data_IF_055599027369
#
_entry.id   IF_055599027369
#
_cell.length_a   1.000
_cell.length_b   1.000
_cell.length_c   1.000
_cell.angle_alpha   90.00
_cell.angle_beta   90.00
_cell.angle_gamma   90.00
#
_symmetry.space_group_name_H-M   'P 1'
#
loop_
_entity.id
_entity.type
_entity.pdbx_description
1 polymer ?
#
# COMPACT_ATOMS: atom_id res chain seq x y z
N UNK A 1 11.92 -8.96 -13.41
CA UNK A 1 11.68 -8.02 -12.01
C UNK A 1 10.44 -7.83 -11.41
N UNK A 2 9.65 -7.84 -10.63
CA UNK A 2 8.78 -8.33 -9.92
C UNK A 2 7.35 -7.02 -10.53
N UNK A 3 8.14 -5.86 -10.67
CA UNK A 3 6.93 -5.00 -11.32
C UNK A 3 6.50 -5.52 -12.53
N UNK A 4 6.78 -6.17 -13.40
CA UNK A 4 6.69 -6.53 -14.71
C UNK A 4 6.33 -7.42 -14.99
N UNK A 5 6.14 -8.86 -13.51
CA UNK A 5 5.65 -10.00 -13.59
C UNK A 5 4.07 -9.87 -12.66
N UNK A 6 3.75 -8.97 -12.21
CA UNK A 6 2.70 -8.36 -11.73
C UNK A 6 1.82 -7.61 -12.50
N UNK A 7 2.60 -6.47 -13.54
CA UNK A 7 1.51 -5.59 -14.34
C UNK A 7 1.08 -6.71 -15.55
N UNK A 8 1.88 -7.66 -15.55
CA UNK A 8 1.10 -8.59 -16.47
C UNK A 8 0.12 -9.51 -16.43
N UNK A 9 -0.02 -9.84 -15.03
CA UNK A 9 -1.04 -10.79 -15.04
C UNK A 9 -1.92 -10.51 -14.76
N UNK A 10 -2.58 -8.95 -14.43
CA UNK A 10 -3.89 -8.36 -14.09
C UNK A 10 -4.05 -7.04 -15.20
N UNK A 11 -5.90 -7.59 -15.51
CA UNK A 11 -6.04 -6.51 -16.53
C UNK A 11 -7.12 -5.69 -16.36
N UNK A 12 -7.14 -5.19 -15.16
CA UNK A 12 -7.91 -4.03 -14.47
C UNK A 12 -8.57 -2.76 -14.53
N UNK A 13 -9.38 -2.00 -14.48
CA UNK A 13 -9.37 -0.40 -14.65
C UNK A 13 -8.82 0.48 -13.39
N UNK A 14 -8.86 -0.34 -12.45
CA UNK A 14 -8.22 0.42 -11.22
C UNK A 14 -6.65 -0.31 -11.15
N UNK A 15 -5.72 -1.00 -12.02
CA UNK A 15 -4.61 -0.90 -12.19
C UNK A 15 -3.76 -0.93 -13.14
N UNK A 16 -2.48 -0.17 -13.45
CA UNK A 16 -1.57 0.10 -14.11
C UNK A 16 -1.91 -0.69 -15.15
N UNK A 17 -2.47 -0.21 -16.34
CA UNK A 17 -1.94 -0.62 -17.70
C UNK A 17 -0.64 -0.53 -18.70
N UNK A 18 0.00 -1.81 -18.28
CA UNK A 18 1.54 -1.57 -19.37
C UNK A 18 0.99 -2.37 -20.56
N UNK A 19 1.57 -1.32 -21.26
CA UNK A 19 1.19 -1.40 -22.91
C UNK A 19 2.08 -2.13 -23.67
N UNK A 20 3.56 -2.20 -23.61
CA UNK A 20 4.95 -2.21 -23.55
C UNK A 20 6.07 -2.25 -22.81
N UNK A 21 7.07 -3.05 -23.20
CA UNK A 21 7.87 -3.26 -22.63
C UNK A 21 9.63 -2.91 -24.12
N UNK A 22 9.86 -2.10 -24.00
CA UNK A 22 11.44 -1.76 -24.74
C UNK A 22 12.49 -1.65 -24.15
N UNK A 23 13.44 -2.86 -24.88
CA UNK A 23 14.61 -2.92 -24.49
C UNK A 23 15.60 -2.26 -25.13
N UNK A 24 16.03 -1.47 -24.90
CA UNK A 24 17.13 -0.52 -25.04
C UNK A 24 18.84 -0.52 -24.78
N UNK A 25 19.18 -1.16 -25.80
CA UNK A 25 20.68 -1.23 -25.84
C UNK A 25 21.24 -1.02 -26.87
N UNK A 26 22.40 -0.35 -27.28
CA UNK A 26 23.20 -0.58 -27.92
C UNK A 26 24.11 -2.23 -28.23
N UNK A 27 24.21 -2.81 -29.16
CA UNK A 27 25.03 -3.78 -29.40
C UNK A 27 26.46 -3.62 -29.27
N UNK A 28 27.57 -2.36 -29.71
CA UNK A 28 28.18 -1.99 -29.82
C UNK A 28 28.97 -1.51 -28.01
N UNK A 29 27.85 -0.94 -27.06
CA UNK A 29 28.30 -0.80 -26.10
C UNK A 29 28.06 -1.98 -25.03
N UNK A 30 29.25 -2.03 -24.39
CA UNK A 30 29.35 -3.53 -23.45
C UNK A 30 28.65 -3.68 -22.64
N UNK A 31 27.78 -3.93 -22.26
CA UNK A 31 26.54 -4.62 -21.09
C UNK A 31 25.28 -3.71 -20.42
N UNK A 32 25.51 -2.51 -20.93
CA UNK A 32 24.40 -1.63 -20.32
C UNK A 32 22.70 -1.75 -20.94
N UNK A 33 22.06 -2.78 -21.13
CA UNK A 33 20.77 -2.74 -21.60
C UNK A 33 19.53 -2.20 -20.26
N UNK A 34 18.74 -1.28 -21.28
CA UNK A 34 17.75 -0.53 -19.91
C UNK A 34 16.38 -1.06 -20.31
N UNK A 35 15.59 -1.36 -19.39
CA UNK A 35 14.17 -1.77 -20.16
C UNK A 35 13.08 -0.67 -19.79
N UNK A 36 12.16 0.15 -20.60
CA UNK A 36 11.48 1.38 -20.34
C UNK A 36 10.32 0.34 -20.38
N UNK A 37 9.45 0.54 -19.50
CA UNK A 37 7.91 0.42 -19.27
C UNK A 37 6.89 1.53 -20.21
N UNK A 38 6.34 1.38 -21.11
CA UNK A 38 5.29 2.02 -21.76
C UNK A 38 4.09 1.48 -21.12
N UNK A 39 3.55 2.39 -20.15
CA UNK A 39 1.95 2.45 -19.47
C UNK A 39 1.26 3.40 -20.17
N UNK A 40 -0.07 3.23 -19.94
CA UNK A 40 -1.20 4.31 -19.66
C UNK A 40 -0.59 5.59 -19.22
N UNK A 41 -1.24 6.95 -19.57
CA UNK A 41 -0.43 8.27 -19.33
C UNK A 41 -1.91 8.43 -18.04
N UNK A 42 -1.43 8.79 -16.71
CA UNK A 42 -2.53 9.07 -15.60
C UNK A 42 -2.00 10.65 -15.21
N UNK A 43 -3.42 11.58 -15.42
CA UNK A 43 -2.95 12.98 -14.91
C UNK A 43 -2.60 13.33 -13.79
N UNK A 44 -2.65 13.09 -12.42
CA UNK A 44 -2.10 13.10 -11.13
C UNK A 44 -2.51 12.23 -10.16
N UNK A 45 -1.29 11.81 -9.11
CA UNK A 45 -0.99 11.15 -8.05
C UNK A 45 -2.18 11.83 -7.06
N UNK A 46 -2.54 10.81 -6.13
CA UNK A 46 -3.31 10.97 -5.14
C UNK A 46 -2.91 11.54 -3.58
N UNK A 47 -1.51 11.74 -3.59
CA UNK A 47 -0.44 12.24 -2.44
C UNK A 47 -0.81 13.92 -2.63
N UNK A 48 -0.18 14.07 -3.73
CA UNK A 48 -0.43 15.93 -4.58
C UNK A 48 -1.54 16.40 -4.57
N UNK A 49 -2.87 15.41 -4.29
CA UNK A 49 -4.26 15.55 -4.82
C UNK A 49 -4.75 16.23 -3.16
N UNK A 50 -4.07 15.27 -2.44
CA UNK A 50 -4.84 14.91 -0.98
C UNK A 50 -3.73 16.05 -0.18
N UNK A 51 -2.93 16.66 -0.77
CA UNK A 51 -1.71 17.70 -0.17
C UNK A 51 -2.18 19.17 -0.63
N UNK A 52 -2.60 19.00 -1.49
CA UNK A 52 -3.62 20.30 -2.34
C UNK A 52 -4.65 20.64 -1.27
N UNK A 53 -5.31 19.52 -1.88
CA UNK A 53 -6.75 19.98 -0.47
C UNK A 53 -6.41 20.47 0.93
N UNK A 54 -5.29 19.78 1.31
CA UNK A 54 -4.90 20.27 2.60
C UNK A 54 -4.54 21.69 2.83
N UNK A 55 -3.81 21.71 2.30
CA UNK A 55 -3.44 23.50 2.31
C UNK A 55 -4.31 24.39 1.43
N UNK A 56 -5.60 24.13 1.04
CA UNK A 56 -6.95 24.90 0.45
C UNK A 56 -7.73 25.07 1.52
N UNK A 57 -7.14 24.18 2.76
CA UNK A 57 -8.17 24.26 3.73
C UNK A 57 -9.84 23.36 3.49
N UNK A 58 -9.84 22.95 2.03
CA UNK A 58 -10.71 21.98 1.51
C UNK A 58 -11.24 20.35 2.33
N UNK A 59 -12.09 20.80 2.88
CA UNK A 59 -12.68 19.29 3.92
C UNK A 59 -12.96 18.46 2.91
N UNK A 60 -12.34 16.99 2.84
CA UNK A 60 -12.78 15.81 1.70
C UNK A 60 -14.19 15.75 1.99
N UNK A 61 -14.62 15.54 1.02
CA UNK A 61 -16.17 15.14 0.58
C UNK A 61 -16.45 13.58 1.30
N UNK A 62 -17.83 13.07 1.74
CA UNK A 62 -17.80 11.73 2.13
C UNK A 62 -18.21 10.92 0.56
N UNK A 63 -18.94 11.97 -0.24
CA UNK A 63 -18.59 10.88 -1.40
C UNK A 63 -17.27 10.38 -2.09
N UNK A 64 -16.08 11.27 -2.10
CA UNK A 64 -15.25 11.40 -2.53
C UNK A 64 -14.54 10.05 -1.79
N UNK A 65 -14.66 10.13 -0.76
CA UNK A 65 -13.51 9.01 0.31
C UNK A 65 -14.32 7.96 -0.20
N UNK A 66 -15.97 7.40 -0.42
CA UNK A 66 -16.76 6.50 -0.55
C UNK A 66 -16.29 6.35 -2.27
N UNK A 67 -15.78 6.71 -2.93
CA UNK A 67 -15.64 6.35 -4.34
C UNK A 67 -13.97 6.06 -4.29
N UNK A 68 -13.31 6.31 -3.70
CA UNK A 68 -12.01 5.83 -3.51
C UNK A 68 -11.48 4.90 -3.03
N UNK A 69 -12.08 4.43 -2.12
CA UNK A 69 -12.36 2.73 -1.30
C UNK A 69 -13.31 2.37 -2.48
N UNK A 70 -14.20 2.50 -2.48
CA UNK A 70 -14.38 1.25 -4.10
C UNK A 70 -13.55 0.82 -4.97
N UNK A 71 -13.30 2.02 -5.48
CA UNK A 71 -11.73 1.90 -6.67
C UNK A 71 -10.73 1.22 -6.20
N UNK A 72 -10.11 1.22 -5.10
CA UNK A 72 -8.82 0.90 -4.07
C UNK A 72 -9.12 -0.58 -4.21
N UNK A 73 -10.27 -0.91 -3.38
CA UNK A 73 -10.65 -2.34 -3.13
C UNK A 73 -11.00 -2.90 -4.32
N UNK A 74 -11.12 -2.46 -5.20
CA UNK A 74 -12.05 -3.14 -6.52
C UNK A 74 -10.19 -3.18 -6.97
N UNK A 75 -9.31 -2.72 -7.29
CA UNK A 75 -8.07 -2.66 -7.82
C UNK A 75 -7.31 -3.73 -6.98
N UNK A 76 -7.54 -3.68 -5.40
CA UNK A 76 -7.39 -5.04 -4.87
C UNK A 76 -7.37 -6.29 -4.62
N UNK A 77 -9.12 -6.25 -4.93
CA UNK A 77 -9.59 -7.59 -5.34
C UNK A 77 -8.85 -8.41 -6.42
N UNK A 78 -8.67 -7.42 -7.47
CA UNK A 78 -8.32 -8.10 -8.85
C UNK A 78 -6.90 -8.35 -8.38
N UNK A 79 -5.59 -7.53 -7.61
CA UNK A 79 -4.53 -8.48 -7.97
C UNK A 79 -4.73 -9.51 -6.92
N UNK A 80 -5.08 -9.52 -6.09
CA UNK A 80 -5.17 -10.65 -5.02
C UNK A 80 -5.87 -11.60 -5.66
N UNK A 81 -6.76 -11.39 -6.14
CA UNK A 81 -7.52 -12.74 -7.56
C UNK A 81 -6.44 -13.70 -8.13
N UNK A 82 -5.50 -12.67 -8.79
CA UNK A 82 -4.39 -13.07 -9.46
C UNK A 82 -2.96 -13.68 -8.68
N UNK A 83 -2.97 -13.44 -7.33
CA UNK A 83 -2.00 -14.05 -6.22
C UNK A 83 -1.22 -12.86 -6.24
N UNK A 84 -1.14 -11.71 -6.31
CA UNK A 84 0.02 -10.25 -6.60
C UNK A 84 -0.31 -9.84 -4.91
N UNK A 85 0.52 -9.51 -4.14
CA UNK A 85 0.40 -8.54 -2.91
C UNK A 85 1.14 -7.53 -3.62
N UNK A 86 0.47 -6.31 -3.43
CA UNK A 86 0.92 -4.56 -4.06
C UNK A 86 2.34 -4.70 -2.47
N UNK A 87 1.96 -4.72 -1.52
CA UNK A 87 3.19 -4.41 -0.27
C UNK A 87 3.61 -3.20 -0.16
N UNK A 88 3.10 -2.09 -1.18
CA UNK A 88 3.86 -0.79 -0.80
C UNK A 88 2.30 0.44 -1.15
N UNK A 89 1.35 -0.02 -0.58
CA UNK A 89 0.13 0.50 -0.90
C UNK A 89 0.09 2.24 -0.11
N UNK A 90 0.13 3.22 -0.87
CA UNK A 90 0.54 4.58 -0.04
C UNK A 90 -0.38 5.86 -1.15
N UNK A 91 -0.46 6.84 -0.72
CA UNK A 91 -1.21 8.24 -1.43
C UNK A 91 -0.13 8.18 -2.79
N UNK A 92 0.55 8.03 -2.98
CA UNK A 92 1.74 8.51 -3.70
C UNK A 92 1.74 6.75 -4.61
N UNK A 93 1.57 6.16 -4.46
CA UNK A 93 1.46 4.85 -5.25
C UNK A 93 -0.39 4.68 -5.90
N UNK A 94 -1.00 5.61 -6.14
CA UNK A 94 -2.40 5.56 -6.41
C UNK A 94 -2.29 6.77 -7.18
N UNK A 95 -2.67 6.40 -8.10
CA UNK A 95 -2.94 7.70 -9.44
C UNK A 95 -4.31 7.81 -9.95
N UNK A 96 -4.45 8.77 -10.40
CA UNK A 96 -6.02 9.04 -10.82
C UNK A 96 -6.28 9.24 -12.10
N UNK A 97 -6.77 8.57 -13.14
CA UNK A 97 -7.18 8.43 -14.08
C UNK A 97 -8.54 9.88 -14.56
N UNK A 98 -8.74 11.00 -15.00
CA UNK A 98 -9.71 11.59 -15.69
C UNK A 98 -10.66 11.09 -16.62
N UNK A 99 -11.84 11.87 -16.58
CA UNK A 99 -13.09 11.21 -17.53
C UNK A 99 -12.40 11.02 -19.36
N UNK A 100 -11.83 11.81 -19.74
CA UNK A 100 -10.46 11.35 -20.82
C UNK A 100 -9.86 10.22 -21.03
N UNK A 101 -9.77 9.65 -20.21
CA UNK A 101 -8.84 8.31 -20.16
C UNK A 101 -9.39 7.47 -20.29
N UNK A 102 -8.99 6.29 -21.29
CA UNK A 102 -9.45 5.01 -21.31
C UNK A 102 -10.48 4.46 -20.45
N UNK A 103 -9.99 4.64 -19.55
CA UNK A 103 -10.51 4.15 -17.88
C UNK A 103 -11.84 5.21 -17.51
N UNK A 104 -11.74 6.18 -18.11
CA UNK A 104 -12.75 7.03 -17.59
C UNK A 104 -11.97 7.67 -16.51
N UNK A 105 -12.71 8.37 -14.98
CA UNK A 105 -12.63 8.39 -13.74
C UNK A 105 -12.01 7.31 -12.92
N UNK A 106 -11.24 7.10 -12.52
CA UNK A 106 -10.73 6.04 -12.04
C UNK A 106 -8.97 6.18 -11.18
N UNK A 107 -9.39 5.97 -9.49
CA UNK A 107 -8.17 5.32 -8.63
C UNK A 107 -7.73 3.98 -9.26
N UNK A 108 -6.08 4.56 -10.00
CA UNK A 108 -5.46 3.22 -10.18
C UNK A 108 -4.05 2.81 -9.12
N UNK A 109 -4.04 1.77 -8.63
CA UNK A 109 -2.48 0.59 -8.07
C UNK A 109 -1.82 1.31 -9.00
N UNK A 110 -0.54 1.79 -8.98
CA UNK A 110 0.42 1.55 -9.49
C UNK A 110 1.79 1.32 -8.63
N UNK A 111 3.22 1.43 -9.47
CA UNK A 111 4.37 0.79 -8.51
C UNK A 111 4.17 -0.64 -8.08
N UNK A 112 4.51 -1.74 -8.49
CA UNK A 112 4.66 -3.09 -8.05
C UNK A 112 5.72 -3.27 -8.28
N UNK A 113 7.19 -2.48 -7.90
CA UNK A 113 8.21 -2.19 -7.34
C UNK A 113 8.57 -3.45 -6.28
N UNK A 114 7.55 -3.75 -5.59
CA UNK A 114 7.54 -4.23 -3.76
C UNK A 114 6.37 -5.71 -4.34
N UNK A 115 6.13 -5.57 -5.44
CA UNK A 115 4.96 -6.85 -5.31
C UNK A 115 5.28 -7.77 -5.20
N UNK A 116 5.04 -9.30 -4.57
CA UNK A 116 5.18 -10.31 -4.69
C UNK A 116 3.63 -11.25 -5.02
N UNK A 117 4.42 -12.36 -5.94
CA UNK A 117 3.64 -13.25 -6.28
C UNK A 117 3.67 -14.42 -5.42
N UNK A 118 2.53 -14.64 -4.54
CA UNK A 118 2.08 -15.65 -3.68
C UNK A 118 1.92 -17.11 -4.08
N UNK A 119 1.86 -17.17 -5.40
CA UNK A 119 1.82 -18.26 -6.42
C UNK A 119 3.47 -18.63 -6.93
N UNK A 120 3.88 -18.43 -6.89
CA UNK A 120 5.30 -18.87 -7.64
C UNK A 120 5.82 -19.88 -6.60
N UNK A 121 6.77 -20.71 -7.40
CA UNK A 121 7.71 -21.35 -6.55
C UNK A 121 8.62 -20.53 -5.89
N UNK A 122 8.95 -19.89 -6.30
CA UNK A 122 9.91 -18.51 -5.65
C UNK A 122 9.68 -17.91 -4.56
N UNK A 123 8.66 -17.73 -4.30
CA UNK A 123 8.11 -16.94 -3.27
C UNK A 123 7.99 -18.18 -1.91
N UNK A 124 7.84 -19.52 -2.05
CA UNK A 124 7.69 -20.36 -0.74
C UNK A 124 9.65 -20.30 -0.82
N UNK A 125 10.47 -19.85 -1.15
CA UNK A 125 11.96 -19.70 -0.71
C UNK A 125 12.41 -18.24 -0.09
N UNK A 126 11.51 -17.37 -1.19
CA UNK A 126 12.03 -15.76 -0.65
C UNK A 126 11.87 -15.28 0.78
N UNK A 127 12.18 -14.71 1.65
CA UNK A 127 12.36 -14.04 2.31
C UNK A 127 11.20 -12.99 2.29
N UNK A 128 10.32 -13.11 3.30
CA UNK A 128 9.07 -12.15 3.39
C UNK A 128 9.33 -11.26 4.12
N UNK A 129 10.24 -10.79 4.95
CA UNK A 129 10.83 -9.58 5.43
C UNK A 129 11.24 -8.54 5.03
N UNK A 130 12.29 -8.43 4.00
CA UNK A 130 13.07 -7.54 3.00
C UNK A 130 12.11 -6.61 2.36
N UNK A 131 11.64 -5.11 3.43
CA UNK A 131 10.36 -4.19 2.65
C UNK A 131 11.35 -2.87 3.51
N UNK A 132 11.91 -2.23 2.44
CA UNK A 132 12.43 -0.80 2.41
C UNK A 132 11.45 0.45 2.14
N UNK A 133 10.04 0.51 2.33
CA UNK A 133 9.00 1.59 1.91
C UNK A 133 9.03 2.07 3.13
N UNK A 134 7.91 3.22 2.65
CA UNK A 134 7.31 4.35 3.76
C UNK A 134 6.37 3.26 4.74
N UNK A 135 7.03 3.89 6.22
CA UNK A 135 6.49 2.71 7.15
C UNK A 135 4.75 2.71 7.59
N UNK A 136 4.05 4.20 7.11
CA UNK A 136 3.64 5.02 7.82
C UNK A 136 1.79 3.77 7.18
N UNK A 137 1.80 3.15 6.17
CA UNK A 137 0.60 2.12 5.88
C UNK A 137 1.02 0.80 6.02
N UNK A 138 2.39 0.24 6.91
CA UNK A 138 2.37 -0.89 7.28
C UNK A 138 1.55 -1.58 8.43
N UNK A 139 0.93 -2.75 7.72
CA UNK A 139 0.01 -3.19 8.74
C UNK A 139 1.15 -3.97 9.76
N UNK A 140 0.25 -4.05 11.27
CA UNK A 140 1.35 -4.89 12.36
C UNK A 140 1.51 -5.54 12.11
N UNK A 141 1.58 -6.98 11.53
CA UNK A 141 1.67 -8.22 11.48
C UNK A 141 3.25 -7.83 10.68
N UNK A 142 2.90 -6.87 10.13
CA UNK A 142 4.83 -6.72 8.95
C UNK A 142 5.73 -5.72 10.05
N UNK A 143 4.78 -4.94 10.95
CA UNK A 143 6.19 -4.45 11.89
C UNK A 143 6.64 -5.61 12.84
N UNK A 144 5.60 -6.54 13.49
CA UNK A 144 6.12 -7.62 14.27
C UNK A 144 6.73 -8.60 13.63
N UNK A 145 7.34 -8.33 12.47
CA UNK A 145 8.05 -9.52 11.81
C UNK A 145 7.39 -10.43 11.53
N UNK A 146 5.98 -11.25 11.13
CA UNK A 146 5.80 -12.19 10.58
C UNK A 146 6.17 -12.94 9.47
N UNK A 147 6.32 -14.29 9.73
CA UNK A 147 7.70 -15.19 8.64
C UNK A 147 5.94 -15.52 7.62
N UNK A 148 4.60 -15.48 8.09
CA UNK A 148 3.84 -15.26 6.78
C UNK A 148 2.83 -13.94 6.95
N UNK A 149 2.32 -13.63 6.11
CA UNK A 149 0.87 -12.72 5.71
C UNK A 149 0.28 -12.75 4.65
N UNK A 150 -0.46 -12.05 4.38
CA UNK A 150 -1.92 -12.34 3.60
C UNK A 150 -1.94 -10.89 2.73
N UNK A 151 -3.00 -10.82 1.57
CA UNK A 151 -3.68 -9.57 0.90
C UNK A 151 -4.11 -8.86 2.04
N UNK A 152 -4.28 -9.21 3.55
CA UNK A 152 -4.58 -8.52 4.66
C UNK A 152 -3.95 -7.02 4.87
N UNK A 153 -2.28 -6.98 4.20
CA UNK A 153 -1.67 -6.41 4.52
C UNK A 153 -1.82 -5.00 3.90
N UNK A 154 -2.12 -5.39 3.00
CA UNK A 154 -2.72 -4.60 1.35
C UNK A 154 -4.13 -3.59 1.53
N UNK A 155 -5.18 -4.45 2.48
CA UNK A 155 -6.09 -3.98 2.91
C UNK A 155 -6.24 -2.47 4.05
N UNK A 156 -4.99 -3.52 5.23
CA UNK A 156 -4.81 -2.75 6.24
C UNK A 156 -4.42 -1.05 5.53
N UNK A 157 -3.31 -1.33 4.74
CA UNK A 157 -2.80 -0.32 4.53
C UNK A 157 -3.52 0.98 3.30
N UNK A 158 -4.61 0.32 2.68
CA UNK A 158 -6.26 0.59 1.95
C UNK A 158 -6.78 1.56 3.21
N UNK A 159 -6.84 0.89 4.42
CA UNK A 159 -7.67 1.36 5.23
C UNK A 159 -7.14 3.18 5.97
N UNK A 160 -5.57 3.12 6.28
CA UNK A 160 -4.49 3.80 6.59
C UNK A 160 -5.27 5.26 5.83
N UNK A 161 -4.85 4.73 4.78
CA UNK A 161 -4.63 5.99 2.84
C UNK A 161 -6.22 6.55 3.19
N UNK A 162 -7.43 5.87 3.80
CA UNK A 162 -8.55 5.89 3.26
C UNK A 162 -9.18 7.13 4.84
N UNK A 163 -8.42 6.80 5.98
CA UNK A 163 -8.35 7.36 7.18
C UNK A 163 -7.40 9.02 6.78
N UNK A 164 -6.55 8.78 6.07
CA UNK A 164 -5.90 9.91 5.93
C UNK A 164 -6.51 10.97 4.89
N UNK A 165 -6.94 10.57 3.96
CA UNK A 165 -7.82 11.08 2.93
C UNK A 165 -8.93 11.91 3.74
N UNK A 166 -9.54 11.13 4.62
CA UNK A 166 -10.68 11.80 5.19
C UNK A 166 -10.30 12.81 6.27
N UNK A 167 -9.05 12.47 7.08
CA UNK A 167 -8.65 13.66 7.94
C UNK A 167 -7.80 15.00 7.52
N UNK A 168 -7.18 14.37 6.25
CA UNK A 168 -6.41 15.18 5.47
C UNK A 168 -4.91 15.48 5.90
N UNK A 169 -4.58 14.28 7.15
CA UNK A 169 -3.04 14.27 7.33
C UNK A 169 -2.88 12.63 7.61
N UNK A 170 -1.52 12.71 8.10
CA UNK A 170 -0.28 11.33 8.24
C UNK A 170 -1.12 10.45 9.54
N UNK A 171 -1.90 9.31 9.55
CA UNK A 171 -2.98 8.73 10.99
C UNK A 171 -1.39 8.50 11.19
N UNK A 172 -0.64 7.36 11.38
CA UNK A 172 0.34 7.05 12.11
C UNK A 172 1.73 7.36 11.22
N UNK A 173 2.23 8.03 11.62
CA UNK A 173 3.71 9.05 10.84
C UNK A 173 4.65 8.20 12.11
N UNK A 174 4.72 7.14 12.00
CA UNK A 174 6.21 6.73 13.06
C UNK A 174 7.68 6.81 12.66
N UNK A 175 8.63 7.02 12.98
CA UNK A 175 9.94 7.39 12.89
C UNK A 175 10.70 5.92 12.93
N UNK A 176 10.15 4.92 13.68
CA UNK A 176 10.91 3.81 13.81
C UNK A 176 9.60 2.36 13.92
N UNK A 177 9.75 1.21 13.77
CA UNK A 177 8.93 0.39 13.34
C UNK A 177 8.22 0.19 15.74
N UNK A 178 8.87 0.51 15.90
CA UNK A 178 8.25 0.55 17.84
C UNK A 178 7.39 1.50 17.60
N UNK A 179 7.86 2.80 16.88
CA UNK A 179 6.97 4.35 17.25
C UNK A 179 5.85 3.70 16.36
N UNK A 180 6.23 3.11 15.34
CA UNK A 180 5.10 2.76 14.50
C UNK A 180 3.85 1.89 15.07
N UNK A 181 4.20 0.79 15.50
CA UNK A 181 3.51 0.13 16.42
C UNK A 181 2.65 0.64 17.79
N UNK A 182 3.71 1.62 18.43
CA UNK A 182 2.77 2.17 19.02
C UNK A 182 1.88 3.35 18.82
N UNK A 183 2.15 4.13 17.92
CA UNK A 183 0.53 5.11 17.43
C UNK A 183 -0.03 4.23 17.02
N UNK A 184 -0.33 2.86 16.38
CA UNK A 184 -1.25 2.11 15.85
C UNK A 184 -2.20 1.93 17.41
N UNK A 185 -0.93 1.88 18.55
CA UNK A 185 -1.84 0.72 19.60
C UNK A 185 -2.36 1.65 20.40
N UNK A 186 -1.93 3.24 20.04
CA UNK A 186 -2.53 4.45 20.77
C UNK A 186 -3.84 4.94 20.56
N UNK A 187 -4.56 4.62 19.12
CA UNK A 187 -5.63 4.95 18.26
C UNK A 187 -6.47 3.38 18.20
N UNK A 188 -5.91 2.08 18.30
CA UNK A 188 -6.39 1.14 18.02
C UNK A 188 -6.50 0.41 19.30
N UNK A 189 -5.79 0.53 20.04
CA UNK A 189 -5.65 -0.26 21.49
C UNK A 189 -4.74 -1.12 21.10
N UNK A 190 -3.98 -2.17 22.39
CA UNK A 190 -3.01 -3.04 21.97
C UNK A 190 -2.99 -4.22 21.04
N UNK A 191 -2.20 -4.50 20.78
CA UNK A 191 -2.26 -5.76 19.77
C UNK A 191 -2.95 -6.85 20.61
N UNK A 192 -2.17 -7.07 21.66
CA UNK A 192 -2.49 -8.07 22.18
C UNK A 192 -3.89 -7.64 23.00
N UNK A 193 -4.67 -7.30 23.07
CA UNK A 193 -5.96 -7.33 23.68
C UNK A 193 -6.55 -8.15 22.39
N UNK A 194 -6.32 -8.14 21.43
CA UNK A 194 -7.46 -8.17 20.35
C UNK A 194 -7.13 -9.31 19.08
N UNK A 195 -5.66 -9.19 19.49
CA UNK A 195 -4.84 -10.47 18.83
C UNK A 195 -3.60 -11.73 19.25
N UNK A 196 -4.64 -12.66 19.51
CA UNK A 196 -3.89 -13.69 20.36
C UNK A 196 -2.10 -14.10 20.23
N UNK A 197 -2.25 -13.82 18.96
CA UNK A 197 -0.60 -14.39 17.88
C UNK A 197 0.21 -13.06 17.86
N UNK A 198 -0.19 -12.15 18.52
CA UNK A 198 0.42 -10.98 18.40
C UNK A 198 1.82 -11.23 19.49
N UNK A 199 1.81 -11.56 20.60
CA UNK A 199 3.05 -11.88 21.54
C UNK A 199 3.69 -12.86 20.86
N UNK A 200 3.37 -14.22 20.68
CA UNK A 200 4.05 -15.17 19.78
C UNK A 200 5.06 -14.86 18.41
N UNK A 201 4.46 -13.47 17.60
CA UNK A 201 4.68 -12.96 16.66
C UNK A 201 5.90 -12.01 16.89
N UNK A 202 5.66 -11.27 18.10
CA UNK A 202 6.38 -10.36 18.43
C UNK A 202 7.90 -10.81 19.36
N UNK A 203 7.80 -12.19 19.95
CA UNK A 203 8.56 -12.98 20.45
C UNK A 203 9.81 -13.55 19.68
N UNK A 204 9.07 -13.83 18.23
CA UNK A 204 9.44 -14.52 17.41
C UNK A 204 10.89 -13.63 16.69
N UNK A 205 10.46 -12.77 16.66
CA UNK A 205 11.13 -11.77 15.83
C UNK A 205 11.73 -10.79 16.96
N UNK A 206 12.33 -10.88 17.90
CA UNK A 206 12.93 -9.98 18.95
C UNK A 206 12.18 -8.45 18.89
N UNK A 207 10.72 -8.24 18.74
CA UNK A 207 10.00 -6.95 18.74
C UNK A 207 9.31 -6.96 20.04
N UNK A 208 9.54 -5.88 20.34
CA UNK A 208 8.50 -5.31 21.79
C UNK A 208 7.26 -4.99 21.41
N UNK A 209 6.67 -5.75 22.25
CA UNK A 209 5.25 -4.98 22.04
C UNK A 209 5.05 -3.61 22.86
N UNK A 210 4.02 -2.70 22.43
CA UNK A 210 3.65 -1.46 23.37
C UNK A 210 2.88 -1.49 24.54
N UNK A 211 3.04 -1.61 25.59
CA UNK A 211 2.22 -1.38 26.40
C UNK A 211 1.49 -0.42 27.01
N UNK A 212 0.05 -0.85 26.60
CA UNK A 212 -1.00 -0.31 26.85
C UNK A 212 -2.17 -0.96 27.39
N UNK A 213 -2.72 -1.05 28.22
CA UNK A 213 -3.78 -1.46 29.90
C UNK A 213 -4.67 -1.33 28.94
N UNK A 214 -4.93 -0.64 28.31
CA UNK A 214 -6.60 0.03 27.21
C UNK A 214 -6.71 0.12 25.87
N UNK A 215 -7.91 0.15 25.86
CA UNK A 215 -8.95 0.14 24.47
C UNK A 215 -8.41 0.94 23.64
N UNK A 216 -7.50 2.08 23.23
CA UNK A 216 -7.21 2.94 22.54
C UNK A 216 -7.85 4.04 22.74
N UNK A 217 -7.34 5.24 21.74
CA UNK A 217 -8.27 6.00 21.78
C UNK A 217 -9.54 6.67 21.12
N UNK A 218 -9.48 5.26 20.25
CA UNK A 218 -10.60 5.26 19.79
C UNK A 218 -10.94 5.92 17.79
N UNK A 219 -11.01 5.30 16.69
CA UNK A 219 -11.10 5.61 15.40
C UNK A 219 -11.85 7.18 15.28
N UNK A 220 -12.68 7.43 16.26
CA UNK A 220 -13.33 8.36 16.13
C UNK A 220 -12.64 9.99 16.89
N UNK A 221 -11.56 9.72 17.35
CA UNK A 221 -10.85 10.89 17.92
C UNK A 221 -10.03 11.14 16.57
N UNK A 222 -9.73 10.35 15.38
CA UNK A 222 -8.98 10.83 14.08
C UNK A 222 -10.08 11.86 13.15
N UNK A 223 -11.37 11.64 13.12
CA UNK A 223 -12.47 12.28 12.32
C UNK A 223 -12.42 14.10 12.94
N UNK A 224 -12.26 14.71 11.94
CA UNK A 224 -12.48 16.17 12.58
C UNK A 224 -13.77 17.24 12.86
#
# INVERSE_FOLDING_TARGET
QPEIAALRKVQHRNVLRLHRLVVVGDSASAGKSSVLLVSELLEADLFESLEAMHLRAQRPRPEHIRWLGRELLSGLSAIHEAGVLHRDLKPENVMLAGPGSPSGCAAKLVDFGQAKDVRSSKARRADWTAYVATRWYRAPELLLGAARYTGAVDVWACGVLLAEALTGRPVFPGDSPSNQLFKIAATLGAPQTSWPDAPRIAAAAGVPLPSSAGSGAGVARLLP
#
